data_IF_216222887706
#
_entry.id   IF_216222887706
#
_cell.length_a   1.000
_cell.length_b   1.000
_cell.length_c   1.000
_cell.angle_alpha   90.00
_cell.angle_beta   90.00
_cell.angle_gamma   90.00
#
_symmetry.space_group_name_H-M   'P 1'
#
loop_
_entity.id
_entity.type
_entity.pdbx_description
1 polymer ?
#
# COMPACT_ATOMS: atom_id res chain seq x y z
N UNK A 1 -22.68 10.67 -16.25
CA UNK A 1 -23.78 9.82 -16.81
C UNK A 1 -24.41 10.02 -17.83
N UNK A 2 -24.35 9.40 -19.38
CA UNK A 2 -25.78 10.08 -20.07
C UNK A 2 -26.65 8.71 -20.27
N UNK A 3 -27.83 9.32 -20.10
CA UNK A 3 -29.31 7.94 -20.63
C UNK A 3 -28.96 6.63 -20.35
N UNK A 4 -28.50 6.36 -18.96
CA UNK A 4 -28.80 4.85 -18.54
C UNK A 4 -27.51 4.06 -19.24
N UNK A 5 -26.32 4.88 -19.46
CA UNK A 5 -25.39 4.27 -19.92
C UNK A 5 -23.92 5.11 -19.28
N UNK A 6 -23.12 3.72 -19.03
CA UNK A 6 -21.72 3.81 -17.57
C UNK A 6 -20.71 4.00 -19.22
N UNK A 7 -19.40 4.86 -18.69
CA UNK A 7 -18.53 4.67 -19.44
C UNK A 7 -17.45 4.13 -18.70
N UNK A 8 -16.74 3.07 -19.52
CA UNK A 8 -15.89 2.11 -18.60
C UNK A 8 -14.61 2.01 -19.60
N UNK A 9 -13.78 2.08 -18.99
CA UNK A 9 -12.35 1.80 -19.17
C UNK A 9 -11.69 1.04 -18.88
N UNK A 10 -11.33 -0.29 -19.50
CA UNK A 10 -11.01 -1.30 -18.81
C UNK A 10 -9.27 -1.41 -19.71
N UNK A 11 -8.52 -1.40 -18.52
CA UNK A 11 -6.73 -1.70 -18.99
C UNK A 11 -6.02 -0.22 -20.15
N UNK A 12 -6.81 0.56 -19.50
CA UNK A 12 -6.58 1.24 -20.10
C UNK A 12 -6.78 1.97 -21.92
N UNK A 13 -7.81 1.43 -22.53
CA UNK A 13 -8.46 1.75 -23.32
C UNK A 13 -9.21 2.14 -23.39
N UNK A 14 -9.28 3.36 -24.45
CA UNK A 14 -10.37 4.19 -25.10
C UNK A 14 -12.00 4.06 -23.91
N UNK A 15 -11.85 5.43 -23.48
CA UNK A 15 -13.46 4.85 -22.78
C UNK A 15 -14.31 4.72 -23.52
N UNK A 16 -15.63 3.62 -23.25
CA UNK A 16 -16.14 3.27 -23.74
C UNK A 16 -17.92 2.95 -23.01
N UNK A 17 -18.85 3.27 -24.22
CA UNK A 17 -19.97 3.75 -23.39
C UNK A 17 -20.94 1.97 -23.02
N UNK A 18 -21.31 1.79 -22.06
CA UNK A 18 -22.02 0.08 -22.05
C UNK A 18 -23.55 0.30 -21.18
N UNK A 19 -24.16 0.16 -22.15
CA UNK A 19 -25.31 0.12 -21.40
C UNK A 19 -25.71 -1.03 -20.35
N UNK A 20 -26.99 -0.44 -19.53
CA UNK A 20 -26.98 -1.50 -18.57
C UNK A 20 -27.78 -2.38 -19.28
N UNK A 21 -27.26 -3.96 -18.60
CA UNK A 21 -27.19 -5.24 -19.37
C UNK A 21 -26.43 -5.75 -20.34
N UNK A 22 -25.85 -4.95 -20.92
CA UNK A 22 -24.68 -5.56 -21.69
C UNK A 22 -23.00 -5.36 -20.85
N UNK A 23 -22.18 -6.31 -21.52
CA UNK A 23 -20.96 -6.55 -20.92
C UNK A 23 -20.04 -5.79 -22.39
N UNK A 24 -18.49 -5.67 -21.32
CA UNK A 24 -17.53 -4.88 -22.18
C UNK A 24 -16.23 -5.73 -21.55
N UNK A 25 -15.50 -6.25 -21.76
CA UNK A 25 -14.35 -6.94 -21.38
C UNK A 25 -14.30 -7.61 -20.25
N UNK A 26 -15.27 -8.39 -20.07
CA UNK A 26 -15.65 -8.89 -18.89
C UNK A 26 -16.35 -8.12 -17.78
N UNK A 27 -16.47 -6.57 -17.77
CA UNK A 27 -17.73 -6.03 -16.97
C UNK A 27 -18.93 -5.98 -17.68
N UNK A 28 -19.66 -6.44 -16.53
CA UNK A 28 -21.01 -6.19 -16.98
C UNK A 28 -21.75 -5.23 -16.21
N UNK A 29 -22.46 -4.09 -17.41
CA UNK A 29 -23.17 -3.35 -15.95
C UNK A 29 -24.45 -3.89 -16.15
N UNK A 30 -24.80 -4.21 -14.68
CA UNK A 30 -26.05 -4.75 -14.22
C UNK A 30 -26.64 -3.62 -13.84
N UNK A 31 -26.89 -2.52 -13.11
CA UNK A 31 -27.63 -1.19 -13.21
C UNK A 31 -26.59 0.52 -12.74
N UNK A 32 -27.74 1.20 -13.38
CA UNK A 32 -27.46 2.58 -13.39
C UNK A 32 -28.19 3.27 -12.50
N UNK A 33 -28.14 4.06 -11.05
CA UNK A 33 -28.82 4.43 -10.17
C UNK A 33 -27.84 6.11 -9.94
N UNK A 34 -28.81 7.34 -10.19
CA UNK A 34 -27.96 8.37 -9.86
C UNK A 34 -26.73 8.51 -10.26
N UNK A 35 -25.57 8.76 -9.22
CA UNK A 35 -24.25 8.45 -9.58
C UNK A 35 -23.67 7.25 -9.37
N UNK A 36 -24.69 6.00 -9.32
CA UNK A 36 -24.05 4.86 -9.18
C UNK A 36 -24.40 4.07 -10.23
N UNK A 37 -23.15 3.02 -10.33
CA UNK A 37 -23.03 1.99 -11.31
C UNK A 37 -22.77 0.47 -10.71
N UNK A 38 -24.16 -0.13 -10.68
CA UNK A 38 -23.49 -1.71 -10.07
C UNK A 38 -23.20 -2.54 -11.58
N UNK A 39 -21.91 -3.06 -11.03
CA UNK A 39 -21.23 -3.57 -12.21
C UNK A 39 -20.71 -5.17 -11.71
N UNK A 40 -20.41 -6.48 -12.78
CA UNK A 40 -20.21 -7.55 -12.36
C UNK A 40 -19.04 -7.76 -13.15
N UNK A 41 -17.87 -8.20 -12.58
CA UNK A 41 -16.53 -8.74 -12.93
C UNK A 41 -16.01 -9.95 -12.69
N UNK A 42 -16.18 -11.11 -13.06
CA UNK A 42 -15.52 -12.03 -13.02
C UNK A 42 -16.53 -12.62 -11.95
N UNK A 43 -17.61 -12.53 -12.20
CA UNK A 43 -19.07 -13.01 -11.34
C UNK A 43 -19.02 -12.48 -10.08
N UNK A 44 -18.23 -11.18 -9.52
CA UNK A 44 -18.62 -10.47 -8.32
C UNK A 44 -19.16 -9.03 -8.45
N UNK A 45 -20.11 -8.79 -7.90
CA UNK A 45 -20.56 -7.37 -8.16
C UNK A 45 -20.39 -6.22 -7.54
N UNK A 46 -19.78 -5.16 -8.04
CA UNK A 46 -19.27 -4.15 -7.81
C UNK A 46 -20.09 -2.78 -8.17
N UNK A 47 -19.90 -1.75 -6.80
CA UNK A 47 -21.01 -0.61 -7.02
C UNK A 47 -19.80 0.41 -7.01
N UNK A 48 -19.80 1.37 -8.09
CA UNK A 48 -19.12 2.65 -7.57
C UNK A 48 -20.08 3.90 -7.69
N UNK A 49 -19.61 4.86 -7.76
CA UNK A 49 -19.62 6.10 -7.53
C UNK A 49 -18.95 7.07 -8.81
N UNK A 50 -19.89 7.71 -9.50
CA UNK A 50 -18.87 8.53 -10.46
C UNK A 50 -19.00 9.94 -9.96
N UNK A 51 -17.60 10.24 -9.67
CA UNK A 51 -16.81 11.57 -9.48
C UNK A 51 -16.38 11.53 -8.29
N UNK A 52 -16.28 10.76 -7.70
CA UNK A 52 -15.13 9.94 -6.62
C UNK A 52 -13.85 9.62 -7.38
N UNK A 53 -12.73 10.52 -7.34
CA UNK A 53 -11.19 9.27 -8.02
C UNK A 53 -11.44 7.88 -7.72
N UNK A 54 -10.69 7.27 -8.12
CA UNK A 54 -10.68 5.75 -8.54
C UNK A 54 -10.69 5.30 -6.89
N UNK A 55 -11.37 4.88 -6.30
CA UNK A 55 -11.19 3.56 -5.12
C UNK A 55 -10.46 2.96 -5.64
N UNK A 56 -9.44 2.13 -5.08
CA UNK A 56 -9.13 0.98 -5.04
C UNK A 56 -9.95 -0.18 -4.75
N UNK A 57 -10.14 -1.28 -5.72
CA UNK A 57 -10.99 -2.47 -5.60
C UNK A 57 -10.17 -3.01 -4.24
N UNK A 58 -10.44 -2.95 -3.00
CA UNK A 58 -9.68 -3.31 -1.96
C UNK A 58 -9.51 -2.74 -0.52
N UNK A 59 -10.62 -2.86 -0.20
CA UNK A 59 -11.47 -2.77 1.29
C UNK A 59 -12.45 -2.74 1.36
N UNK A 60 -12.71 -3.64 2.23
CA UNK A 60 -13.77 -4.27 2.85
C UNK A 60 -13.52 -3.51 4.13
N UNK A 61 -13.77 -2.61 5.04
CA UNK A 61 -14.12 -2.18 6.41
C UNK A 61 -15.03 -3.19 6.71
N UNK A 62 -13.98 -4.02 7.52
CA UNK A 62 -15.03 -5.45 8.75
C UNK A 62 -13.94 -6.10 9.36
N UNK A 63 -13.55 -5.60 10.74
CA UNK A 63 -12.68 -6.32 11.41
C UNK A 63 -13.44 -7.48 11.91
N UNK A 64 -12.93 -8.29 10.67
CA UNK A 64 -12.58 -10.05 11.87
C UNK A 64 -11.25 -10.56 11.40
N UNK A 65 -10.79 -10.99 12.74
CA UNK A 65 -9.13 -11.71 12.63
C UNK A 65 -9.47 -12.90 11.49
N UNK A 66 -8.83 -12.85 10.35
CA UNK A 66 -9.35 -14.10 9.44
C UNK A 66 -8.11 -13.76 8.40
N UNK A 67 -7.19 -14.89 8.33
CA UNK A 67 -6.47 -15.12 7.03
C UNK A 67 -6.40 -15.44 6.34
N UNK A 68 -6.84 -14.18 5.20
CA UNK A 68 -7.29 -14.46 3.71
C UNK A 68 -6.00 -14.84 3.31
N UNK A 69 -6.41 -14.50 1.70
CA UNK A 69 -5.01 -15.02 1.11
C UNK A 69 -4.17 -13.87 0.61
N UNK A 70 -2.57 -13.67 1.53
CA UNK A 70 -2.14 -12.61 1.65
C UNK A 70 -2.07 -12.04 0.13
N UNK A 71 -1.95 -10.92 0.12
CA UNK A 71 -1.92 -10.31 -1.35
C UNK A 71 -0.40 -10.07 -1.81
N UNK A 72 -0.38 -10.62 -3.21
CA UNK A 72 0.99 -10.85 -3.30
C UNK A 72 1.08 -9.60 -4.42
N UNK A 73 0.89 -8.38 -4.36
CA UNK A 73 0.67 -7.56 -5.26
C UNK A 73 0.30 -6.05 -4.69
N UNK A 74 1.38 -5.09 -4.28
CA UNK A 74 1.24 -4.00 -4.22
C UNK A 74 1.57 -2.71 -5.33
N UNK A 75 0.77 -1.64 -5.44
CA UNK A 75 0.59 -0.59 -5.96
C UNK A 75 0.52 0.80 -6.19
N UNK A 76 1.70 1.34 -6.20
CA UNK A 76 1.97 2.75 -5.66
C UNK A 76 1.98 3.87 -6.58
N UNK A 77 1.65 4.75 -6.30
CA UNK A 77 1.65 5.99 -7.55
C UNK A 77 2.30 7.15 -6.45
N UNK A 78 3.25 7.89 -6.91
CA UNK A 78 4.24 8.85 -6.84
C UNK A 78 3.61 10.19 -6.49
N UNK A 79 3.37 10.82 -5.59
CA UNK A 79 3.17 11.51 -5.02
C UNK A 79 3.86 12.96 -6.03
N UNK A 80 3.35 14.00 -4.87
CA UNK A 80 3.97 15.71 -6.17
C UNK A 80 5.48 15.72 -5.81
N UNK A 81 6.11 15.08 -5.03
CA UNK A 81 7.79 15.21 -5.32
C UNK A 81 8.50 13.89 -5.63
N UNK A 82 7.95 12.64 -6.30
CA UNK A 82 8.22 11.62 -6.76
C UNK A 82 8.59 10.68 -5.89
N UNK A 83 8.07 10.88 -4.75
CA UNK A 83 8.21 9.79 -3.89
C UNK A 83 7.28 8.82 -3.26
N UNK A 84 7.19 7.73 -3.13
CA UNK A 84 5.75 6.65 -3.23
C UNK A 84 5.52 6.50 -1.80
N UNK A 85 4.50 7.37 -1.27
CA UNK A 85 4.09 7.43 0.41
C UNK A 85 3.20 6.28 0.24
N UNK A 86 3.08 5.13 1.53
CA UNK A 86 1.32 4.53 1.73
C UNK A 86 1.17 3.90 2.83
N UNK A 87 0.41 3.92 2.90
CA UNK A 87 -0.55 3.40 4.42
C UNK A 87 -0.14 2.19 5.05
N UNK A 88 0.42 1.57 5.97
CA UNK A 88 0.63 0.26 6.19
C UNK A 88 0.59 -0.02 7.87
N UNK A 89 0.80 -0.94 8.10
CA UNK A 89 0.90 -1.05 9.78
C UNK A 89 2.64 -1.80 10.07
N UNK A 90 3.08 -1.58 10.91
CA UNK A 90 3.60 -2.17 11.81
C UNK A 90 3.05 -3.73 13.10
N UNK A 91 3.51 -4.25 13.01
CA UNK A 91 3.22 -5.37 14.16
C UNK A 91 1.36 -4.84 14.78
N UNK A 92 0.65 -4.69 13.65
CA UNK A 92 -1.07 -4.17 13.31
C UNK A 92 -0.95 -2.83 14.18
N UNK A 93 -0.34 -2.05 14.20
CA UNK A 93 -0.50 -0.51 14.09
C UNK A 93 -0.53 0.39 12.85
N UNK A 94 -1.21 1.47 12.80
CA UNK A 94 -1.22 2.18 11.27
C UNK A 94 -0.09 2.84 11.11
N UNK A 95 1.00 2.79 10.45
CA UNK A 95 1.84 3.77 9.88
C UNK A 95 1.97 4.91 8.37
N UNK A 96 2.22 6.10 8.17
CA UNK A 96 2.63 5.90 7.14
C UNK A 96 4.01 5.80 6.95
N UNK A 97 4.51 5.23 5.63
CA UNK A 97 5.58 4.39 5.08
C UNK A 97 6.06 5.46 3.62
N UNK A 98 7.49 5.09 3.61
CA UNK A 98 7.78 5.85 2.60
C UNK A 98 8.78 4.97 1.66
N UNK A 99 8.50 4.40 0.58
CA UNK A 99 9.52 3.43 0.09
C UNK A 99 10.82 4.60 -0.11
N UNK A 100 12.42 4.13 0.51
CA UNK A 100 13.63 4.08 0.44
C UNK A 100 14.03 2.76 -0.20
N UNK A 101 14.61 2.98 -1.35
CA UNK A 101 15.91 1.76 -1.56
C UNK A 101 16.81 2.26 -1.21
N UNK A 102 17.41 3.19 -0.94
CA UNK A 102 18.68 3.28 -0.35
C UNK A 102 18.54 3.08 1.38
N UNK A 103 17.67 2.76 1.54
CA UNK A 103 17.75 2.30 2.98
C UNK A 103 17.70 1.13 3.39
N UNK A 104 18.55 0.69 4.11
CA UNK A 104 18.99 -1.03 4.25
C UNK A 104 18.03 -1.75 5.12
N UNK A 105 16.84 -1.52 5.57
CA UNK A 105 16.53 -2.07 6.88
C UNK A 105 14.87 -0.29 6.99
N UNK A 106 13.84 -1.42 7.04
CA UNK A 106 12.86 -0.60 7.86
C UNK A 106 13.33 0.51 9.12
N UNK A 107 12.92 1.54 8.64
CA UNK A 107 14.10 2.43 10.00
C UNK A 107 12.65 3.90 10.51
N UNK A 108 12.83 4.00 11.62
CA UNK A 108 11.53 4.46 12.54
C UNK A 108 12.33 5.31 13.15
N UNK A 109 11.71 6.58 13.45
CA UNK A 109 12.35 7.43 14.72
C UNK A 109 12.11 6.69 15.85
N UNK A 110 12.58 7.25 17.14
CA UNK A 110 12.14 6.90 18.48
C UNK A 110 10.49 7.15 18.44
N UNK A 111 10.16 8.63 17.80
CA UNK A 111 8.54 9.05 18.13
C UNK A 111 7.50 7.94 17.91
N UNK A 112 8.52 7.68 16.15
CA UNK A 112 7.21 6.44 15.58
C UNK A 112 7.53 4.94 16.13
N UNK A 113 8.57 4.38 16.85
CA UNK A 113 8.27 3.34 17.61
C UNK A 113 8.00 3.51 18.56
N UNK A 114 7.38 4.71 19.66
CA UNK A 114 7.10 4.53 20.92
C UNK A 114 5.63 4.56 20.34
N UNK A 115 5.12 5.44 19.45
CA UNK A 115 3.80 5.62 19.12
C UNK A 115 3.32 3.95 18.42
N UNK A 116 4.38 3.15 17.95
CA UNK A 116 3.98 1.90 17.32
C UNK A 116 3.90 1.02 18.75
N UNK A 117 3.99 1.56 19.65
CA UNK A 117 4.32 0.65 21.14
C UNK A 117 5.05 -0.48 20.91
N UNK A 118 6.82 -0.35 19.94
CA UNK A 118 7.72 -1.24 19.72
C UNK A 118 8.66 -1.05 21.14
N UNK A 119 8.90 -2.27 21.83
CA UNK A 119 10.00 -2.19 22.80
C UNK A 119 11.52 -2.20 22.24
N UNK A 120 12.05 -1.03 21.63
CA UNK A 120 12.91 -0.71 20.66
C UNK A 120 14.51 -0.78 21.30
N UNK A 121 14.29 -0.45 22.56
CA UNK A 121 15.54 -0.72 24.17
C UNK A 121 15.76 -2.05 24.14
N UNK A 122 14.64 -3.06 24.34
CA UNK A 122 15.12 -4.18 23.75
C UNK A 122 15.68 -5.14 22.87
N UNK A 123 16.15 -4.30 21.79
CA UNK A 123 16.70 -4.44 20.46
C UNK A 123 18.12 -4.21 20.93
N UNK A 124 18.88 -4.58 19.38
CA UNK A 124 20.33 -4.49 19.49
C UNK A 124 20.92 -3.26 19.26
N UNK A 125 21.65 -2.19 20.48
CA UNK A 125 22.07 -0.83 20.56
C UNK A 125 22.99 -1.06 19.45
N UNK A 126 23.11 0.06 18.63
CA UNK A 126 24.46 -0.05 17.56
C UNK A 126 24.40 1.33 17.63
N UNK A 127 25.76 1.96 16.74
CA UNK A 127 25.75 3.48 15.93
C UNK A 127 25.69 3.73 14.80
N UNK A 128 24.80 4.40 14.30
CA UNK A 128 24.12 4.67 13.19
C UNK A 128 25.40 6.02 12.72
N UNK A 129 26.14 6.25 11.47
CA UNK A 129 26.86 7.20 10.88
C UNK A 129 25.76 7.44 9.77
N UNK A 130 25.49 8.94 10.27
CA UNK A 130 24.70 9.93 9.29
C UNK A 130 25.99 10.97 8.77
N UNK A 131 24.96 12.00 8.05
CA UNK A 131 25.67 13.73 7.23
C UNK A 131 25.89 14.21 8.23
N UNK A 132 25.40 14.10 9.40
CA UNK A 132 25.28 14.76 10.90
C UNK A 132 26.03 13.85 11.79
N UNK A 133 27.00 13.22 11.19
CA UNK A 133 27.78 12.61 12.47
C UNK A 133 27.18 11.03 12.57
N UNK A 134 27.89 10.68 14.00
CA UNK A 134 27.31 9.19 14.59
C UNK A 134 26.51 9.04 15.13
N UNK A 135 25.12 8.93 15.29
CA UNK A 135 23.98 9.03 16.32
C UNK A 135 23.71 7.21 16.58
N UNK A 136 23.15 7.02 18.06
CA UNK A 136 22.71 5.65 18.58
C UNK A 136 21.19 5.82 17.71
N UNK A 137 21.22 4.00 17.51
CA UNK A 137 20.51 3.69 17.13
C UNK A 137 19.86 2.19 17.63
N UNK A 138 18.65 1.59 17.50
CA UNK A 138 18.54 0.17 18.28
C UNK A 138 17.87 -0.74 17.01
N UNK A 139 18.88 -2.01 16.81
CA UNK A 139 18.42 -2.73 15.88
C UNK A 139 17.16 -4.15 16.15
N UNK A 140 16.12 -4.27 15.67
CA UNK A 140 15.20 -5.01 16.23
C UNK A 140 14.46 -6.07 15.04
N UNK A 141 13.82 -6.80 15.40
CA UNK A 141 12.75 -7.46 14.61
C UNK A 141 11.03 -7.14 14.57
N UNK A 142 10.24 -6.56 13.23
CA UNK A 142 9.31 -6.17 13.65
C UNK A 142 8.89 -7.81 13.33
N UNK A 143 7.50 -8.68 13.99
CA UNK A 143 6.49 -9.14 13.64
C UNK A 143 6.07 -9.22 12.32
N UNK A 144 5.56 -8.43 12.45
CA UNK A 144 4.85 -7.94 10.91
C UNK A 144 5.34 -6.55 9.97
N UNK A 145 5.33 -6.41 8.74
CA UNK A 145 4.76 -4.85 7.97
C UNK A 145 4.02 -5.25 7.31
N UNK A 146 2.59 -4.96 7.11
CA UNK A 146 1.39 -5.22 6.16
C UNK A 146 1.52 -3.43 5.47
N UNK A 147 1.30 -4.17 3.91
CA UNK A 147 1.15 -2.96 2.97
C UNK A 147 -0.01 -3.10 2.22
N UNK A 148 -1.12 -2.34 1.90
CA UNK A 148 -2.41 -2.64 1.62
C UNK A 148 -2.84 -4.79 2.08
N UNK A 149 -3.03 -5.63 1.22
CA UNK A 149 -3.44 -7.04 2.04
C UNK A 149 -1.66 -7.82 1.48
N UNK A 150 -0.55 -7.41 1.55
CA UNK A 150 0.43 -7.95 1.52
C UNK A 150 0.77 -7.65 3.02
N UNK A 151 1.43 -9.09 3.81
CA UNK A 151 2.67 -8.75 4.71
C UNK A 151 3.41 -9.92 4.58
N UNK A 152 4.84 -8.97 4.95
CA UNK A 152 5.88 -9.74 5.20
C UNK A 152 6.11 -9.79 7.14
N UNK A 153 6.95 -10.98 7.06
CA UNK A 153 6.98 -11.36 8.64
C UNK A 153 8.56 -11.24 8.77
N UNK A 154 9.07 -10.79 10.69
CA UNK A 154 10.48 -11.23 10.53
C UNK A 154 10.94 -10.32 10.13
N UNK A 155 10.37 -8.75 9.11
CA UNK A 155 11.18 -7.76 8.96
C UNK A 155 12.34 -7.08 10.09
N UNK A 156 13.40 -7.26 9.27
CA UNK A 156 14.63 -6.67 9.76
C UNK A 156 14.41 -5.04 10.04
N UNK A 157 14.08 -4.17 11.28
CA UNK A 157 14.65 -2.83 11.12
C UNK A 157 15.45 -2.63 11.88
N UNK A 158 15.54 -0.80 12.18
CA UNK A 158 16.36 -0.14 12.97
C UNK A 158 15.16 1.07 13.60
N UNK A 159 15.42 1.31 14.88
CA UNK A 159 14.97 2.93 15.52
C UNK A 159 16.51 3.89 15.77
N UNK A 160 16.20 5.06 14.74
CA UNK A 160 17.02 6.01 14.88
C UNK A 160 16.65 7.50 15.53
N UNK A 161 18.05 7.38 16.90
CA UNK A 161 17.71 8.38 17.86
C UNK A 161 17.57 9.52 17.22
N UNK A 162 17.96 10.13 15.53
CA UNK A 162 17.95 11.01 14.98
C UNK A 162 16.35 11.44 14.57
N UNK A 163 16.18 12.71 14.16
CA UNK A 163 14.95 13.28 13.08
C UNK A 163 14.98 12.43 12.24
N UNK A 164 13.12 11.85 11.90
CA UNK A 164 13.46 11.24 10.68
C UNK A 164 11.62 11.98 10.71
N UNK A 165 11.38 12.32 9.32
CA UNK A 165 10.11 12.88 8.87
C UNK A 165 9.18 12.14 9.04
N UNK A 166 9.64 10.93 8.57
CA UNK A 166 8.45 9.58 7.85
C UNK A 166 9.38 8.60 8.60
N UNK A 167 8.32 7.41 8.07
CA UNK A 167 8.89 5.71 8.66
C UNK A 167 9.66 5.21 7.19
N UNK A 168 10.71 4.55 7.05
CA UNK A 168 11.23 4.23 5.76
C UNK A 168 10.78 2.81 5.59
N UNK A 169 10.73 2.74 4.18
CA UNK A 169 10.12 1.27 4.11
C UNK A 169 11.65 0.91 3.28
N UNK A 170 12.61 0.21 3.67
CA UNK A 170 13.81 0.17 3.56
C UNK A 170 13.92 -1.88 2.97
N UNK A 171 14.94 -2.09 2.38
CA UNK A 171 15.20 -3.26 1.59
C UNK A 171 15.10 -4.44 2.14
N UNK A 172 15.08 -4.52 4.05
CA UNK A 172 14.59 -5.40 4.71
C UNK A 172 13.36 -5.89 4.43
N UNK A 173 12.21 -5.32 4.07
CA UNK A 173 10.77 -5.35 3.27
C UNK A 173 10.80 -5.38 1.89
N UNK A 174 11.83 -4.36 1.09
CA UNK A 174 11.65 -4.60 -0.40
C UNK A 174 12.30 -5.61 -1.24
N UNK A 175 13.26 -6.48 -0.56
CA UNK A 175 14.00 -7.59 -1.10
C UNK A 175 13.30 -8.85 -1.46
N UNK A 176 11.78 -8.78 -0.62
CA UNK A 176 11.04 -9.83 -0.99
C UNK A 176 10.10 -9.67 -2.09
N UNK A 177 10.18 -8.52 -3.02
CA UNK A 177 9.15 -8.27 -3.48
C UNK A 177 10.39 -7.76 -5.85
N UNK A 178 9.95 -8.74 -6.22
CA UNK A 178 10.57 -7.94 -7.52
C UNK A 178 9.57 -6.57 -7.83
N UNK A 179 10.43 -5.35 -8.03
CA UNK A 179 9.82 -4.13 -8.43
C UNK A 179 10.23 -3.25 -9.74
N UNK A 180 8.81 -3.13 -9.95
CA UNK A 180 9.30 -2.38 -11.37
C UNK A 180 8.70 -1.05 -11.44
N UNK A 181 9.31 0.27 -12.03
CA UNK A 181 8.53 1.43 -11.69
C UNK A 181 8.51 1.76 -12.90
N UNK A 182 7.42 2.10 -13.50
CA UNK A 182 6.86 2.97 -14.61
C UNK A 182 6.14 4.57 -14.81
N UNK A 183 7.38 5.29 -15.26
CA UNK A 183 6.54 6.56 -14.88
C UNK A 183 6.44 6.50 -13.11
N UNK A 184 5.03 7.22 -12.96
CA UNK A 184 4.73 7.70 -11.49
C UNK A 184 4.15 6.10 -10.99
N UNK A 185 4.60 5.61 -11.58
CA UNK A 185 3.76 3.93 -11.09
C UNK A 185 5.16 2.78 -10.50
N UNK A 186 4.95 2.35 -8.91
CA UNK A 186 5.61 1.26 -8.30
C UNK A 186 4.52 0.29 -8.33
N UNK A 187 5.46 -0.74 -9.04
CA UNK A 187 4.36 -2.33 -8.65
C UNK A 187 5.53 -3.00 -7.45
N UNK A 188 5.28 -3.49 -6.68
CA UNK A 188 5.79 -4.56 -6.01
C UNK A 188 5.12 -5.65 -5.91
N UNK A 189 5.92 -7.04 -6.42
CA UNK A 189 5.24 -8.19 -7.01
C UNK A 189 6.14 -9.51 -6.08
N UNK A 190 5.61 -9.89 -4.95
CA UNK A 190 6.20 -10.51 -4.00
C UNK A 190 6.39 -11.79 -4.68
N UNK A 191 7.72 -12.26 -4.06
CA UNK A 191 8.31 -13.32 -4.99
C UNK A 191 8.12 -14.39 -4.24
N UNK A 192 7.94 -14.51 -3.22
CA UNK A 192 7.68 -15.45 -2.21
C UNK A 192 7.33 -15.31 -0.77
#
# INVERSE_FOLDING_TARGET
MLGGKALVIVDGSAPKSVAVGESYRGVKIVSTQGDQAVMEIAGKRHTLRVGEAPASVGGASGSVANRGPSGTKIVLNASSGGHFFTQGQINGRAVQLVVDTGATMVSLSVGDAERVGLNYKAGQAVQMSTANGVIPGWRLKLASVRVGDVVVYDVDAIVSSGAMPYVLLGNSFLTHFQMTRTNDQMVLDKRY
#
